data_IF_599501020065
#
_entry.id   IF_599501020065
#
_cell.length_a   1.000
_cell.length_b   1.000
_cell.length_c   1.000
_cell.angle_alpha   90.00
_cell.angle_beta   90.00
_cell.angle_gamma   90.00
#
_symmetry.space_group_name_H-M   'P 1'
#
loop_
_entity.id
_entity.type
_entity.pdbx_description
1 polymer ?
#
# COMPACT_ATOMS: atom_id res chain seq x y z
N UNK A 1 -22.75 3.78 15.44
CA UNK A 1 -20.97 3.94 15.63
C UNK A 1 -20.13 3.74 14.37
N UNK A 2 -20.29 4.83 13.70
CA UNK A 2 -18.64 5.35 12.77
C UNK A 2 -17.85 4.76 12.83
N UNK A 3 -17.21 3.57 12.07
CA UNK A 3 -16.19 2.80 12.14
C UNK A 3 -15.44 4.20 10.88
N UNK A 4 -15.36 5.10 11.04
CA UNK A 4 -14.40 5.31 10.09
C UNK A 4 -12.84 4.72 9.77
N UNK A 5 -13.33 3.45 9.33
CA UNK A 5 -11.98 2.68 9.15
C UNK A 5 -10.87 3.48 9.33
N UNK A 6 -9.69 3.60 10.61
CA UNK A 6 -8.84 4.69 10.62
C UNK A 6 -7.79 4.20 9.64
N UNK A 7 -7.53 5.44 8.87
CA UNK A 7 -6.56 5.46 7.65
C UNK A 7 -5.43 4.89 8.04
N UNK A 8 -5.21 3.57 7.58
CA UNK A 8 -4.35 2.80 8.09
C UNK A 8 -2.82 2.93 7.88
N UNK A 9 -1.81 4.10 8.63
CA UNK A 9 -1.00 4.72 8.77
C UNK A 9 0.53 3.81 8.09
N UNK A 10 0.03 2.33 8.02
CA UNK A 10 0.63 1.19 7.36
C UNK A 10 0.22 0.48 6.32
N UNK A 11 -0.48 0.39 5.83
CA UNK A 11 -0.64 0.05 4.47
C UNK A 11 -0.79 0.88 3.10
N UNK A 12 -0.44 0.34 2.01
CA UNK A 12 -0.77 0.84 0.97
C UNK A 12 -2.72 0.33 0.40
N UNK A 13 -3.27 1.48 0.13
CA UNK A 13 -4.87 1.54 -0.60
C UNK A 13 -4.90 1.51 -1.87
N UNK A 14 -6.02 0.39 -2.30
CA UNK A 14 -6.44 0.20 -3.58
C UNK A 14 -7.96 0.63 -3.67
N UNK A 15 -8.48 0.83 -4.61
CA UNK A 15 -10.36 0.50 -4.75
C UNK A 15 -10.66 0.74 -3.03
N UNK A 16 -10.43 1.73 -2.15
CA UNK A 16 -10.97 1.08 -0.92
C UNK A 16 -11.22 0.31 -0.25
N UNK A 17 -9.46 -0.49 -0.36
CA UNK A 17 -9.33 -1.67 0.11
C UNK A 17 -7.93 -1.84 0.59
N UNK A 18 -7.53 -1.89 1.89
CA UNK A 18 -6.63 -1.58 2.88
C UNK A 18 -5.79 -3.01 2.33
N UNK A 19 -4.38 -3.01 1.97
CA UNK A 19 -3.08 -4.11 1.83
C UNK A 19 -1.64 -3.79 2.72
N UNK A 20 -1.78 -4.50 3.09
CA UNK A 20 -0.05 -5.04 4.25
C UNK A 20 0.96 -5.16 3.40
N UNK A 21 1.89 -4.83 4.23
CA UNK A 21 3.64 -4.91 3.49
C UNK A 21 3.33 -6.21 2.61
N UNK A 22 3.97 -6.11 1.60
CA UNK A 22 3.98 -7.01 0.40
C UNK A 22 2.96 -7.71 0.04
N UNK A 23 1.95 -7.09 -0.11
CA UNK A 23 0.83 -7.79 -1.13
C UNK A 23 1.18 -7.14 -1.96
N UNK A 24 0.59 -7.95 -3.18
CA UNK A 24 0.37 -7.69 -4.72
C UNK A 24 -1.02 -8.03 -5.06
N UNK A 25 -0.86 -6.73 -6.26
CA UNK A 25 -2.22 -6.81 -7.07
C UNK A 25 -1.77 -6.21 -8.75
N UNK A 26 -2.74 -6.61 -9.62
CA UNK A 26 -2.47 -6.77 -10.61
C UNK A 26 -3.52 -5.35 -11.09
N UNK A 27 -3.16 -4.28 -12.16
CA UNK A 27 -3.46 -3.36 -12.11
C UNK A 27 -3.34 -3.09 -13.68
N UNK A 28 -4.67 -2.97 -14.50
CA UNK A 28 -3.88 -2.82 -15.93
C UNK A 28 -2.95 -3.54 -16.53
N UNK A 29 -2.21 -4.87 -16.35
CA UNK A 29 -1.25 -5.59 -16.45
C UNK A 29 -0.25 -5.46 -16.06
N UNK A 30 -0.09 -4.45 -15.23
CA UNK A 30 0.96 -3.81 -13.90
C UNK A 30 0.97 -4.65 -12.74
N UNK A 31 2.01 -5.28 -12.28
CA UNK A 31 2.10 -5.76 -10.60
C UNK A 31 2.62 -4.44 -9.95
N UNK A 32 1.96 -4.34 -9.02
CA UNK A 32 2.08 -3.07 -7.66
C UNK A 32 2.07 -4.48 -6.36
N UNK A 33 3.48 -3.87 -5.83
CA UNK A 33 3.57 -4.33 -4.53
C UNK A 33 3.38 -3.04 -3.69
N UNK A 34 3.08 -3.54 -2.03
CA UNK A 34 3.00 -2.32 -1.17
C UNK A 34 4.35 -2.90 -0.83
N UNK A 35 5.17 -1.83 -0.62
CA UNK A 35 6.23 -1.44 -0.32
C UNK A 35 6.45 -0.45 0.47
N UNK A 36 7.38 -0.47 1.33
CA UNK A 36 8.14 0.41 2.30
C UNK A 36 9.10 1.46 1.75
N UNK A 37 8.41 2.73 1.45
CA UNK A 37 9.44 3.79 0.91
C UNK A 37 11.16 4.10 1.87
N UNK A 38 11.55 3.71 1.48
CA UNK A 38 12.99 3.77 1.44
C UNK A 38 13.77 4.78 1.68
N UNK A 39 13.21 5.82 0.79
CA UNK A 39 13.88 7.52 0.74
C UNK A 39 13.18 8.22 2.15
N UNK A 40 11.85 7.83 3.15
CA UNK A 40 11.08 8.18 4.16
C UNK A 40 12.37 8.01 5.31
N UNK A 41 12.54 9.43 5.79
CA UNK A 41 13.09 9.36 7.27
C UNK A 41 12.12 9.26 8.04
N UNK A 42 10.62 9.47 8.12
CA UNK A 42 9.51 9.80 8.90
C UNK A 42 8.58 8.40 8.86
N UNK A 43 7.99 8.16 10.48
CA UNK A 43 6.78 7.43 10.50
C UNK A 43 6.37 6.20 9.11
N UNK A 44 7.35 5.87 8.15
CA UNK A 44 7.23 4.65 7.28
C UNK A 44 5.19 4.57 6.60
N UNK A 45 5.00 4.98 5.89
CA UNK A 45 3.81 5.32 4.86
C UNK A 45 4.74 3.90 3.74
N UNK A 46 3.65 2.85 3.56
CA UNK A 46 3.93 1.95 2.62
C UNK A 46 3.51 2.46 1.41
N UNK A 47 4.10 2.28 0.37
CA UNK A 47 3.49 2.64 -1.24
C UNK A 47 3.43 1.55 -1.88
N UNK A 48 2.58 1.73 -3.24
CA UNK A 48 2.64 1.26 -4.10
C UNK A 48 3.98 1.32 -4.88
N UNK A 49 4.56 -0.13 -5.39
CA UNK A 49 6.05 0.07 -6.11
C UNK A 49 5.43 -0.76 -7.13
N UNK A 50 5.82 -0.47 -8.71
CA UNK A 50 5.82 -1.50 -9.74
C UNK A 50 6.74 -2.48 -9.65
N UNK A 51 6.54 -3.56 -9.80
CA UNK A 51 7.59 -5.28 -9.92
C UNK A 51 7.40 -5.46 -10.87
N UNK A 52 8.70 -5.98 -11.57
CA UNK A 52 9.02 -6.87 -12.57
C UNK A 52 8.25 -8.55 -12.12
N UNK A 53 7.16 -8.68 -13.52
CA UNK A 53 6.81 -9.85 -13.01
C UNK A 53 7.96 -11.52 -12.70
#
# INVERSE_FOLDING_TARGET
RGQSSQPCIQCCVYQDQNYSEGAVIKVEGVLLQCQRDEKTISTNPLVWRRVKP
#
